data_IF_465574596669
#
_entry.id   IF_465574596669
#
_cell.length_a   1.000
_cell.length_b   1.000
_cell.length_c   1.000
_cell.angle_alpha   90.00
_cell.angle_beta   90.00
_cell.angle_gamma   90.00
#
_symmetry.space_group_name_H-M   'P 1'
#
loop_
_entity.id
_entity.type
_entity.pdbx_description
1 polymer ?
#
# COMPACT_ATOMS: atom_id res chain seq x y z
N UNK A 1 -12.52 -25.16 -2.86
CA UNK A 1 -13.12 -24.30 -1.93
C UNK A 1 -13.66 -22.45 -2.09
N UNK A 2 -14.35 -22.16 -1.70
CA UNK A 2 -15.05 -21.02 -2.64
C UNK A 2 -14.26 -20.29 -1.22
N UNK A 3 -13.56 -18.79 -1.81
CA UNK A 3 -12.96 -17.59 -1.10
C UNK A 3 -14.38 -16.72 -1.03
N UNK A 4 -14.87 -16.15 0.19
CA UNK A 4 -15.73 -14.77 -0.05
C UNK A 4 -15.47 -13.51 -0.98
N UNK A 5 -16.56 -12.96 -1.68
CA UNK A 5 -16.23 -11.97 -2.17
C UNK A 5 -15.94 -10.63 -1.31
N UNK A 6 -15.29 -9.15 -1.80
CA UNK A 6 -15.44 -8.18 -0.88
C UNK A 6 -16.90 -8.07 -1.02
N UNK A 7 -17.76 -7.65 -1.46
CA UNK A 7 -19.58 -7.26 -0.95
C UNK A 7 -20.02 -8.62 0.26
N UNK A 8 -19.19 -10.35 0.06
CA UNK A 8 -19.99 -11.12 0.82
C UNK A 8 -19.53 -10.38 2.24
N UNK A 9 -18.71 -9.93 2.30
CA UNK A 9 -17.65 -9.48 3.56
C UNK A 9 -17.97 -8.26 4.26
N UNK A 10 -18.80 -7.46 3.19
CA UNK A 10 -19.40 -6.03 3.84
C UNK A 10 -20.60 -6.21 4.54
N UNK A 11 -20.84 -5.49 6.48
CA UNK A 11 -21.60 -5.24 6.85
C UNK A 11 -22.60 -4.79 6.21
N UNK A 12 -23.70 -5.03 6.07
CA UNK A 12 -25.02 -4.41 5.03
C UNK A 12 -26.15 -3.35 5.96
N UNK A 13 -26.81 -4.38 7.15
CA UNK A 13 -27.65 -3.18 8.01
C UNK A 13 -27.63 -4.39 9.60
N UNK A 14 -28.32 -3.51 10.26
CA UNK A 14 -28.02 -4.08 11.42
C UNK A 14 -29.50 -5.35 11.89
N UNK A 15 -30.29 -5.26 10.63
CA UNK A 15 -31.24 -6.98 10.83
C UNK A 15 -31.16 -7.91 11.32
N UNK A 16 -32.24 -8.71 11.63
CA UNK A 16 -31.75 -10.01 12.20
C UNK A 16 -31.31 -10.96 10.88
N UNK A 17 -31.66 -10.98 9.54
CA UNK A 17 -31.23 -11.90 8.65
C UNK A 17 -29.67 -11.83 8.35
N UNK A 18 -29.45 -9.94 8.48
CA UNK A 18 -27.96 -9.69 7.97
C UNK A 18 -27.22 -10.35 9.50
N UNK A 19 -27.66 -9.98 10.54
CA UNK A 19 -26.89 -10.90 11.74
C UNK A 19 -26.39 -12.16 11.53
N UNK A 20 -27.49 -12.80 11.33
CA UNK A 20 -28.07 -14.48 11.00
C UNK A 20 -26.74 -14.82 9.87
N UNK A 21 -26.78 -14.02 8.46
CA UNK A 21 -25.54 -14.62 7.29
C UNK A 21 -24.44 -13.82 8.09
N UNK A 22 -24.27 -13.00 8.47
CA UNK A 22 -22.38 -12.27 9.42
C UNK A 22 -21.98 -13.52 10.47
N UNK A 23 -22.75 -13.96 10.97
CA UNK A 23 -22.43 -15.34 11.94
C UNK A 23 -21.92 -16.22 11.36
N UNK A 24 -23.19 -16.57 10.49
CA UNK A 24 -22.17 -18.12 9.87
C UNK A 24 -21.07 -17.66 8.79
N UNK A 25 -20.98 -16.37 8.17
CA UNK A 25 -19.63 -16.56 7.44
C UNK A 25 -18.35 -16.22 8.76
N UNK A 26 -18.89 -15.72 9.55
CA UNK A 26 -17.40 -15.44 10.84
C UNK A 26 -17.24 -17.13 11.28
N UNK A 27 -18.45 -17.69 11.33
CA UNK A 27 -17.98 -18.94 11.66
C UNK A 27 -17.50 -19.90 11.08
N UNK A 28 -17.93 -20.21 9.42
CA UNK A 28 -17.29 -20.44 8.78
C UNK A 28 -15.42 -20.25 8.83
N UNK A 29 -15.24 -19.37 8.37
CA UNK A 29 -13.70 -18.31 8.72
C UNK A 29 -13.42 -18.57 10.19
N UNK A 30 -13.88 -18.62 11.37
CA UNK A 30 -12.94 -19.01 12.41
C UNK A 30 -13.21 -20.85 12.66
N UNK A 31 -13.69 -21.42 11.75
CA UNK A 31 -13.55 -23.05 11.75
C UNK A 31 -12.38 -22.88 11.06
N UNK A 32 -12.32 -22.41 10.09
CA UNK A 32 -11.25 -22.52 9.14
C UNK A 32 -9.88 -21.77 9.92
N UNK A 33 -9.84 -20.71 10.43
CA UNK A 33 -8.58 -20.60 10.50
C UNK A 33 -8.13 -21.84 11.98
N UNK A 34 -8.75 -22.20 12.82
CA UNK A 34 -8.74 -23.50 13.78
C UNK A 34 -8.13 -24.28 13.00
N UNK A 35 -8.31 -25.02 12.18
CA UNK A 35 -7.59 -25.76 11.33
C UNK A 35 -6.56 -25.76 10.24
N UNK A 36 -6.24 -24.11 10.65
CA UNK A 36 -5.14 -23.92 9.81
C UNK A 36 -5.17 -23.80 8.23
N UNK A 37 -6.44 -23.54 7.43
CA UNK A 37 -6.76 -23.22 6.30
C UNK A 37 -6.06 -22.04 5.75
N UNK A 38 -5.61 -21.16 5.09
CA UNK A 38 -5.55 -20.11 4.25
C UNK A 38 -6.64 -19.43 3.83
N UNK A 39 -6.57 -18.25 4.64
CA UNK A 39 -7.55 -17.13 4.44
C UNK A 39 -6.67 -16.14 3.51
N UNK A 40 -7.48 -15.42 2.71
CA UNK A 40 -6.89 -14.40 1.99
C UNK A 40 -7.37 -13.27 3.21
N UNK A 41 -6.66 -12.16 2.98
CA UNK A 41 -6.47 -10.65 3.34
C UNK A 41 -7.60 -10.11 4.22
N UNK A 42 -9.01 -10.12 2.81
CA UNK A 42 -9.91 -9.88 3.44
C UNK A 42 -10.80 -10.47 4.55
N UNK A 43 -10.89 -11.96 4.41
CA UNK A 43 -11.35 -12.89 5.03
C UNK A 43 -10.40 -12.89 6.74
N UNK A 44 -9.37 -12.60 6.92
CA UNK A 44 -8.62 -12.30 8.09
C UNK A 44 -9.08 -11.16 8.52
N UNK A 45 -9.69 -9.67 7.53
CA UNK A 45 -10.09 -8.45 8.24
C UNK A 45 -11.32 -8.58 8.73
N UNK A 46 -12.38 -9.43 8.04
CA UNK A 46 -13.59 -9.88 8.31
C UNK A 46 -13.43 -10.84 10.00
N UNK A 47 -12.81 -11.48 9.76
CA UNK A 47 -12.69 -12.84 11.51
C UNK A 47 -12.06 -11.64 12.24
N UNK A 48 -10.90 -11.01 12.44
CA UNK A 48 -10.35 -10.12 12.98
C UNK A 48 -12.17 -9.24 14.08
N UNK A 49 -12.64 -8.51 12.64
CA UNK A 49 -13.10 -7.62 13.31
C UNK A 49 -14.48 -8.48 13.64
N UNK A 50 -15.01 -9.32 13.47
CA UNK A 50 -15.60 -10.42 14.42
C UNK A 50 -15.36 -10.52 15.91
N UNK A 51 -14.17 -10.93 15.98
CA UNK A 51 -13.93 -11.23 17.47
C UNK A 51 -14.17 -10.25 18.07
N UNK A 52 -13.81 -8.76 17.58
CA UNK A 52 -13.56 -7.46 18.40
C UNK A 52 -15.10 -7.00 18.76
N UNK A 53 -15.84 -7.35 18.04
CA UNK A 53 -17.30 -7.17 17.70
C UNK A 53 -18.59 -8.22 18.22
N UNK A 54 -18.08 -9.28 18.38
CA UNK A 54 -19.40 -10.47 18.61
C UNK A 54 -19.54 -10.13 20.41
N UNK A 55 -20.71 -10.75 20.63
CA UNK A 55 -21.19 -10.31 21.73
C UNK A 55 -21.12 -12.01 22.61
N UNK A 56 -20.40 -13.08 21.85
CA UNK A 56 -20.48 -14.48 21.78
C UNK A 56 -18.80 -14.74 22.60
N UNK A 57 -18.82 -15.49 23.38
CA UNK A 57 -17.40 -16.24 23.76
C UNK A 57 -16.88 -16.92 22.64
N UNK A 58 -16.19 -16.09 21.71
CA UNK A 58 -15.77 -16.82 20.06
C UNK A 58 -14.17 -17.06 20.10
N UNK A 59 -13.67 -16.73 21.53
CA UNK A 59 -12.01 -16.27 21.84
C UNK A 59 -11.54 -15.26 21.12
N UNK A 60 -10.01 -14.91 21.97
CA UNK A 60 -9.67 -13.59 21.53
C UNK A 60 -8.93 -13.50 20.15
N UNK A 61 -8.90 -12.15 19.17
CA UNK A 61 -7.63 -12.38 18.38
C UNK A 61 -6.61 -12.79 18.54
N UNK A 62 -5.45 -12.86 19.52
CA UNK A 62 -4.39 -13.60 19.85
C UNK A 62 -4.17 -14.95 20.05
N UNK A 63 -5.74 -15.50 20.00
CA UNK A 63 -5.57 -16.91 19.85
C UNK A 63 -5.72 -17.36 18.52
N UNK A 64 -5.68 -16.23 17.29
CA UNK A 64 -5.70 -17.42 15.90
C UNK A 64 -4.74 -16.62 15.40
N UNK A 65 -3.93 -17.21 14.71
CA UNK A 65 -2.37 -17.10 13.88
C UNK A 65 -3.25 -16.25 12.34
N UNK A 66 -4.20 -16.71 12.04
CA UNK A 66 -5.08 -15.73 10.71
C UNK A 66 -5.35 -14.23 11.50
N UNK A 67 -5.11 -13.96 12.60
CA UNK A 67 -4.83 -12.39 13.25
C UNK A 67 -3.77 -11.54 13.54
N UNK A 68 -2.48 -12.67 13.19
CA UNK A 68 -1.34 -11.76 13.43
C UNK A 68 -1.12 -10.78 12.27
N UNK A 69 -1.85 -10.78 10.98
CA UNK A 69 -1.50 -9.47 10.32
C UNK A 69 -2.23 -7.95 10.47
N UNK A 70 -3.69 -8.34 11.49
CA UNK A 70 -4.64 -7.51 12.01
C UNK A 70 -3.98 -6.46 13.18
N UNK A 71 -3.55 -7.24 13.90
CA UNK A 71 -2.92 -6.89 15.41
C UNK A 71 -1.78 -6.14 15.05
N UNK A 72 -0.84 -6.59 13.75
CA UNK A 72 0.26 -6.13 13.71
C UNK A 72 -0.22 -4.16 13.21
N UNK A 73 -1.43 -4.61 12.31
CA UNK A 73 -2.11 -3.42 11.24
C UNK A 73 -2.76 -2.13 12.49
N UNK A 74 -3.21 -2.99 13.47
CA UNK A 74 -4.04 -1.66 14.11
C UNK A 74 -2.53 -1.55 15.27
N UNK A 75 -1.43 -2.00 15.71
CA UNK A 75 -0.57 -1.50 16.59
C UNK A 75 0.34 -0.20 15.45
N UNK A 76 0.56 -0.96 14.32
CA UNK A 76 1.53 0.13 13.64
C UNK A 76 0.68 0.86 13.22
N UNK A 77 -0.93 1.56 12.95
CA UNK A 77 -1.63 2.17 13.00
C UNK A 77 -1.72 3.09 13.74
N UNK A 78 -1.56 2.95 15.24
CA UNK A 78 -1.91 3.16 16.72
C UNK A 78 -0.50 4.57 16.60
N UNK A 79 0.67 3.59 16.59
CA UNK A 79 1.90 3.90 17.03
C UNK A 79 2.41 4.67 15.90
N UNK A 80 2.79 4.12 15.16
CA UNK A 80 4.43 4.48 13.76
C UNK A 80 3.63 5.73 12.73
N UNK A 81 2.08 5.28 12.40
CA UNK A 81 1.56 5.58 11.67
C UNK A 81 1.47 7.59 11.88
N UNK A 82 1.92 8.21 12.97
CA UNK A 82 1.48 9.17 13.80
C UNK A 82 2.93 9.54 14.24
N UNK A 83 3.75 9.51 13.74
CA UNK A 83 5.34 9.40 13.78
C UNK A 83 5.40 9.07 15.22
N UNK A 84 4.96 8.66 16.01
CA UNK A 84 5.07 8.33 17.55
C UNK A 84 4.25 9.46 18.56
N UNK A 85 3.98 10.89 17.79
CA UNK A 85 3.15 11.38 18.53
C UNK A 85 1.93 11.23 19.56
N UNK A 86 2.52 11.47 20.61
CA UNK A 86 1.45 11.37 21.53
C UNK A 86 0.26 12.67 21.54
N UNK A 87 -0.70 11.88 22.39
CA UNK A 87 -1.59 10.50 22.80
C UNK A 87 -1.84 9.67 21.90
N UNK A 88 -1.49 8.51 22.09
CA UNK A 88 -2.44 7.28 21.78
C UNK A 88 -3.60 6.66 21.97
N UNK A 89 -4.15 6.45 21.27
CA UNK A 89 -6.11 6.01 21.08
C UNK A 89 -5.97 4.58 20.73
N UNK A 90 -6.77 3.52 21.34
CA UNK A 90 -7.52 2.84 20.98
C UNK A 90 -8.70 2.69 20.70
N UNK A 91 -9.78 1.99 20.22
CA UNK A 91 -11.35 1.54 20.34
C UNK A 91 -11.14 0.22 21.19
N UNK A 92 -12.13 0.45 22.95
CA UNK A 92 -12.14 -0.37 23.52
C UNK A 92 -13.63 -1.24 23.55
N UNK A 93 -14.09 -2.72 23.52
CA UNK A 93 -15.42 -3.18 23.69
C UNK A 93 -16.15 -2.33 25.07
N UNK A 94 -17.35 -1.67 24.93
CA UNK A 94 -18.18 -1.28 25.33
C UNK A 94 -17.48 0.40 25.87
N UNK A 95 -16.25 0.68 25.67
CA UNK A 95 -16.02 1.89 26.13
C UNK A 95 -15.51 2.58 24.84
N UNK A 96 -15.91 2.60 23.76
CA UNK A 96 -15.70 3.43 22.86
C UNK A 96 -13.52 3.40 22.26
N UNK A 97 -13.70 4.89 21.73
CA UNK A 97 -12.22 5.31 21.35
C UNK A 97 -11.46 5.88 23.25
N UNK A 98 -10.50 5.17 23.90
CA UNK A 98 -9.33 5.41 25.11
C UNK A 98 -8.76 5.74 24.81
N UNK A 99 -7.80 6.42 25.31
CA UNK A 99 -6.45 6.65 25.51
C UNK A 99 -5.66 5.68 26.12
N UNK A 100 -4.25 5.54 25.22
CA UNK A 100 -3.73 3.77 25.85
C UNK A 100 -2.77 3.65 27.35
N UNK A 101 -3.02 3.44 27.68
CA UNK A 101 -2.53 3.49 29.44
C UNK A 101 -0.71 3.54 29.18
N UNK A 102 0.25 3.84 30.44
CA UNK A 102 1.54 3.50 29.80
C UNK A 102 1.82 1.99 29.86
N UNK A 103 1.06 0.81 30.30
CA UNK A 103 1.99 -0.57 30.93
C UNK A 103 1.13 -1.00 29.50
N UNK A 104 0.07 -0.60 28.75
CA UNK A 104 -0.36 -1.18 27.73
C UNK A 104 0.33 -0.51 26.35
N UNK A 105 0.93 0.54 26.75
CA UNK A 105 2.10 0.79 25.63
C UNK A 105 3.35 0.64 25.54
N UNK A 106 3.70 -0.03 26.60
CA UNK A 106 4.85 -0.91 26.44
C UNK A 106 4.84 -2.38 26.49
N UNK A 107 3.62 -2.97 26.36
CA UNK A 107 3.43 -4.29 25.79
C UNK A 107 3.39 -4.21 23.90
N UNK A 108 2.82 -3.10 23.73
CA UNK A 108 2.03 -3.11 22.45
C UNK A 108 3.95 -2.69 21.30
N UNK A 109 4.52 -1.93 22.15
CA UNK A 109 5.78 -1.60 21.63
C UNK A 109 6.69 -2.86 21.78
N UNK A 110 6.78 -3.75 22.59
CA UNK A 110 7.40 -4.75 22.52
C UNK A 110 7.52 -5.74 21.96
N UNK A 111 5.39 -5.93 21.33
CA UNK A 111 4.82 -6.69 20.61
C UNK A 111 5.38 -6.09 18.95
N UNK A 112 5.68 -4.85 18.64
CA UNK A 112 5.82 -4.38 17.72
C UNK A 112 7.26 -4.69 17.21
N UNK A 113 8.50 -4.69 18.30
CA UNK A 113 9.76 -4.71 17.94
C UNK A 113 9.97 -6.23 17.62
N UNK A 114 9.38 -6.93 18.44
CA UNK A 114 9.26 -8.07 17.83
C UNK A 114 9.03 -8.92 16.52
N UNK A 115 7.46 -8.32 16.13
CA UNK A 115 7.49 -7.86 14.79
C UNK A 115 8.36 -7.26 13.58
N UNK A 116 8.88 -6.46 14.22
CA UNK A 116 9.97 -6.09 13.50
C UNK A 116 11.44 -6.91 13.00
N UNK A 117 11.72 -7.48 13.98
CA UNK A 117 13.20 -8.10 13.78
C UNK A 117 12.44 -9.40 13.05
N UNK A 118 11.53 -10.35 13.39
CA UNK A 118 10.99 -11.01 12.39
C UNK A 118 10.97 -10.76 11.13
N UNK A 119 10.66 -10.05 10.91
CA UNK A 119 10.07 -9.22 9.17
C UNK A 119 11.27 -8.72 8.82
N UNK A 120 12.29 -8.34 9.56
CA UNK A 120 13.53 -7.98 9.18
C UNK A 120 14.02 -9.64 8.77
N UNK A 121 14.27 -10.19 9.27
CA UNK A 121 15.02 -11.49 8.64
C UNK A 121 14.78 -11.95 7.78
N UNK A 122 12.63 -12.14 7.05
CA UNK A 122 12.33 -12.21 5.99
C UNK A 122 13.23 -11.52 4.83
N UNK A 123 12.80 -9.95 5.09
CA UNK A 123 13.51 -8.78 4.02
C UNK A 123 14.49 -9.42 3.85
N UNK A 124 15.67 -9.79 5.02
CA UNK A 124 16.63 -9.83 4.14
C UNK A 124 17.31 -10.83 3.23
N UNK A 125 15.93 -11.73 2.80
CA UNK A 125 16.15 -13.12 2.13
C UNK A 125 16.17 -12.44 0.35
N UNK A 126 17.36 -12.51 -0.49
CA UNK A 126 17.05 -12.04 -1.46
C UNK A 126 16.18 -12.95 -2.88
N UNK A 127 16.20 -14.14 -2.50
CA UNK A 127 15.16 -14.42 -3.30
C UNK A 127 13.91 -15.08 -2.35
N UNK A 128 12.74 -14.30 -3.12
CA UNK A 128 11.08 -14.87 -2.66
C UNK A 128 10.44 -15.40 -3.44
N UNK A 129 9.64 -16.39 -3.68
CA UNK A 129 8.98 -16.98 -4.59
C UNK A 129 7.30 -16.14 -4.60
N UNK A 130 7.15 -14.97 -3.41
CA UNK A 130 6.44 -13.84 -3.51
C UNK A 130 6.77 -12.90 -4.25
N UNK A 131 6.29 -12.65 -5.46
CA UNK A 131 6.90 -11.43 -6.02
C UNK A 131 6.39 -9.95 -5.09
N UNK A 132 5.26 -9.95 -4.77
CA UNK A 132 5.05 -8.95 -3.93
C UNK A 132 6.47 -8.29 -2.63
N UNK A 133 6.35 -9.60 -2.20
CA UNK A 133 7.51 -9.93 -1.20
C UNK A 133 9.08 -9.33 -1.71
N UNK A 134 9.28 -10.25 -2.87
CA UNK A 134 10.49 -10.30 -3.81
C UNK A 134 10.04 -8.50 -3.91
N UNK A 135 9.72 -7.70 -4.70
CA UNK A 135 10.06 -6.34 -4.90
C UNK A 135 9.89 -5.19 -3.40
N UNK A 136 9.26 -5.63 -2.74
CA UNK A 136 9.68 -4.72 -1.26
C UNK A 136 10.59 -5.11 -0.58
N UNK A 137 10.90 -5.93 -0.66
CA UNK A 137 12.35 -6.31 0.37
C UNK A 137 13.72 -5.88 -0.57
N UNK A 138 13.35 -5.84 -2.20
CA UNK A 138 14.37 -4.92 -2.59
C UNK A 138 14.49 -3.46 -2.41
N UNK A 139 13.32 -2.63 -2.20
CA UNK A 139 13.13 -1.34 -2.02
C UNK A 139 13.07 -1.51 -0.45
N UNK A 140 13.32 -1.89 0.02
CA UNK A 140 13.34 -1.78 1.54
C UNK A 140 14.82 -2.22 1.95
N UNK A 141 15.52 -2.73 1.59
CA UNK A 141 16.99 -3.04 1.73
C UNK A 141 17.85 -1.30 1.52
N UNK A 142 17.36 -1.52 -0.12
CA UNK A 142 17.59 -0.25 -0.43
C UNK A 142 17.36 1.27 0.48
N UNK A 143 16.46 1.38 1.21
CA UNK A 143 16.18 2.41 2.13
C UNK A 143 16.84 2.50 3.44
N UNK A 144 17.23 0.99 3.83
CA UNK A 144 18.01 0.48 5.13
C UNK A 144 19.41 1.00 4.87
N UNK A 145 19.64 0.97 3.07
CA UNK A 145 21.48 0.76 3.13
C UNK A 145 21.53 2.79 2.88
N UNK A 146 20.52 3.06 2.54
CA UNK A 146 20.79 5.00 2.29
C UNK A 146 20.72 5.21 3.96
N UNK A 147 19.63 4.86 4.67
CA UNK A 147 20.09 5.12 6.27
C UNK A 147 21.40 4.70 7.05
N UNK A 148 22.06 3.60 6.35
CA UNK A 148 23.32 3.18 7.18
C UNK A 148 24.21 3.97 6.55
N UNK A 149 24.00 4.67 5.37
CA UNK A 149 24.97 5.62 4.75
C UNK A 149 25.18 7.12 5.10
N UNK A 150 23.55 7.24 6.18
CA UNK A 150 23.42 8.25 6.52
C UNK A 150 23.99 8.30 7.99
N UNK A 151 23.76 7.50 9.17
CA UNK A 151 24.38 7.25 10.41
C UNK A 151 25.64 6.09 10.34
N UNK A 152 27.14 7.08 10.18
CA UNK A 152 28.17 6.36 9.90
C UNK A 152 28.59 5.58 11.17
N UNK A 153 29.30 4.64 11.61
CA UNK A 153 29.71 4.06 12.58
C UNK A 153 30.11 5.13 13.69
N UNK A 154 30.85 6.37 13.30
CA UNK A 154 31.00 6.89 14.45
C UNK A 154 30.03 7.63 14.81
N UNK A 155 29.01 8.12 14.24
CA UNK A 155 27.97 8.62 14.47
C UNK A 155 27.19 7.89 15.65
N UNK A 156 27.33 6.39 15.53
CA UNK A 156 26.21 5.88 15.95
C UNK A 156 27.22 5.26 17.41
N UNK A 157 28.52 5.59 17.40
CA UNK A 157 29.01 5.46 19.31
C UNK A 157 28.10 6.75 19.93
N UNK A 158 27.47 7.05 19.85
CA UNK A 158 26.54 8.51 20.64
C UNK A 158 25.57 7.57 20.77
N UNK A 159 24.79 7.58 21.81
CA UNK A 159 23.64 6.92 22.22
C UNK A 159 22.03 7.78 21.99
N UNK A 160 22.56 8.75 21.66
CA UNK A 160 20.70 9.46 20.63
C UNK A 160 21.27 9.00 19.32
N UNK A 161 22.17 9.23 18.57
CA UNK A 161 21.88 8.79 17.47
C UNK A 161 21.98 6.94 17.20
N UNK A 162 22.11 6.32 17.88
CA UNK A 162 22.07 5.11 17.79
C UNK A 162 20.40 4.73 18.34
N UNK A 163 19.93 5.77 18.78
CA UNK A 163 18.36 5.36 19.22
C UNK A 163 17.92 5.84 17.95
N UNK A 164 17.99 7.39 17.68
CA UNK A 164 17.20 7.75 16.27
C UNK A 164 18.05 6.91 14.94
N UNK A 165 18.89 6.37 15.07
CA UNK A 165 19.30 5.36 14.16
C UNK A 165 18.03 3.54 13.92
N UNK A 166 18.40 3.26 15.65
CA UNK A 166 17.60 1.85 15.36
C UNK A 166 15.68 2.24 15.14
N UNK A 167 15.42 3.58 15.58
CA UNK A 167 14.04 3.75 15.64
C UNK A 167 14.01 4.16 13.91
N UNK A 168 14.64 4.74 13.05
CA UNK A 168 14.31 4.80 11.77
C UNK A 168 14.33 3.95 11.43
N UNK A 169 15.08 2.90 11.28
CA UNK A 169 15.47 1.58 11.06
C UNK A 169 13.79 0.81 11.29
N UNK A 170 13.29 0.36 12.77
CA UNK A 170 12.27 0.07 12.96
C UNK A 170 11.31 0.36 12.62
N UNK A 171 10.70 1.91 11.84
CA UNK A 171 10.02 2.52 11.24
C UNK A 171 10.06 2.42 9.87
N UNK A 172 11.11 2.07 9.11
CA UNK A 172 11.54 1.62 7.55
C UNK A 172 10.63 -0.01 7.13
N UNK A 173 11.26 -1.22 8.69
CA UNK A 173 10.91 -2.07 8.64
C UNK A 173 9.21 -2.27 8.66
N UNK A 174 8.85 -1.51 9.95
CA UNK A 174 7.20 -2.05 9.99
C UNK A 174 6.51 -1.24 8.65
N UNK A 175 7.02 -0.34 8.20
CA UNK A 175 6.23 0.65 7.31
C UNK A 175 6.16 -0.67 5.75
N UNK A 176 7.76 -1.58 5.69
CA UNK A 176 7.17 -2.45 5.03
C UNK A 176 6.50 -3.38 4.67
N UNK A 177 6.39 -3.93 6.07
CA UNK A 177 5.10 -4.60 6.82
C UNK A 177 3.68 -4.33 6.41
N UNK A 178 3.44 -3.26 6.79
CA UNK A 178 2.07 -2.55 6.50
C UNK A 178 2.20 -2.83 4.81
N UNK A 179 3.08 -2.01 3.84
CA UNK A 179 2.99 -2.00 2.31
C UNK A 179 2.40 -3.34 2.11
N UNK A 180 3.67 -4.42 2.55
CA UNK A 180 3.07 -5.80 2.17
C UNK A 180 1.92 -6.18 2.24
N UNK A 181 1.21 -5.89 2.86
CA UNK A 181 -0.07 -6.36 3.29
C UNK A 181 -1.64 -5.60 2.59
N UNK A 182 -1.12 -4.23 2.47
CA UNK A 182 -2.15 -3.43 1.91
C UNK A 182 -1.83 -3.84 0.52
N UNK A 183 -0.91 -4.38 -0.31
CA UNK A 183 -0.63 -4.47 -1.03
C UNK A 183 -1.16 -5.78 -2.20
N UNK A 184 -0.98 -6.91 -1.16
CA UNK A 184 -1.48 -8.23 -0.93
C UNK A 184 -3.03 -8.35 -0.93
N UNK A 185 -3.50 -7.13 -0.06
CA UNK A 185 -4.79 -6.35 -0.28
C UNK A 185 -5.47 -6.17 -1.67
N UNK A 186 -4.62 -5.22 -2.03
CA UNK A 186 -4.44 -5.01 -3.32
C UNK A 186 -5.05 -5.97 -4.62
N UNK A 187 -4.16 -6.84 -4.72
CA UNK A 187 -3.88 -7.71 -5.69
C UNK A 187 -4.79 -9.24 -5.13
N UNK A 188 -5.22 -9.19 -4.09
CA UNK A 188 -6.75 -10.35 -3.74
C UNK A 188 -7.80 -9.55 -4.07
N UNK A 189 -8.34 -9.07 -3.94
CA UNK A 189 -9.72 -8.46 -4.34
C UNK A 189 -9.87 -7.78 -5.54
N UNK A 190 -9.04 -7.47 -6.70
CA UNK A 190 -8.82 -6.75 -8.13
C UNK A 190 -8.68 -8.35 -9.13
N UNK A 191 -9.12 -7.99 -10.78
CA UNK A 191 -9.00 -9.29 -11.34
C UNK A 191 -7.30 -8.60 -11.91
N UNK A 192 -7.00 -9.12 -12.85
CA UNK A 192 -5.74 -9.16 -13.73
C UNK A 192 -5.71 -7.66 -14.61
N UNK A 193 -7.06 -7.83 -15.12
CA UNK A 193 -7.76 -6.84 -16.03
C UNK A 193 -7.80 -5.57 -15.57
N UNK A 194 -7.96 -5.19 -14.18
CA UNK A 194 -7.51 -4.04 -13.53
C UNK A 194 -6.56 -3.42 -13.74
N UNK A 195 -5.29 -4.11 -13.82
CA UNK A 195 -4.11 -3.45 -14.09
C UNK A 195 -3.34 -3.61 -15.41
N UNK A 196 -4.11 -3.51 -16.43
CA UNK A 196 -4.27 -3.14 -17.94
C UNK A 196 -5.12 -2.06 -18.18
N UNK A 197 -4.25 -1.15 -18.69
CA UNK A 197 -4.72 -0.14 -19.31
C UNK A 197 -4.85 0.02 -21.03
N UNK A 198 -5.43 -0.02 -21.55
CA UNK A 198 -5.35 0.18 -22.81
C UNK A 198 -5.18 1.76 -23.12
N UNK A 199 -4.33 1.89 -23.89
CA UNK A 199 -3.56 3.10 -24.29
C UNK A 199 -3.29 3.35 -25.79
N UNK A 200 -2.94 4.17 -27.02
CA UNK A 200 -2.46 4.53 -27.92
C UNK A 200 -2.33 3.18 -28.45
N UNK A 201 -3.26 2.09 -28.22
CA UNK A 201 -3.59 1.04 -29.31
C UNK A 201 -2.82 0.26 -28.74
N UNK A 202 -1.62 0.15 -27.47
CA UNK A 202 -0.97 -0.74 -26.80
C UNK A 202 -1.62 -0.87 -25.36
N UNK A 203 -1.54 -1.58 -24.68
CA UNK A 203 -1.51 -1.87 -22.93
C UNK A 203 -0.26 -1.49 -21.99
N UNK A 204 -0.85 -0.36 -21.18
CA UNK A 204 0.29 -0.16 -20.18
C UNK A 204 -0.23 -1.23 -18.89
N UNK A 205 0.60 -1.61 -18.29
CA UNK A 205 0.90 -2.55 -17.63
C UNK A 205 0.93 -1.69 -15.73
N UNK A 206 -0.12 -1.86 -14.81
CA UNK A 206 0.26 -1.01 -13.89
C UNK A 206 0.58 -2.72 -13.03
N UNK A 207 1.86 -2.95 -12.78
CA UNK A 207 2.35 -4.10 -12.12
C UNK A 207 2.86 -4.22 -11.00
N UNK A 208 2.98 -5.19 -9.96
CA UNK A 208 3.24 -5.33 -8.30
C UNK A 208 4.43 -4.73 -8.13
N UNK A 209 5.49 -4.48 -9.02
CA UNK A 209 6.51 -3.42 -9.06
C UNK A 209 5.81 -2.04 -8.75
N UNK A 210 4.87 -1.73 -9.44
CA UNK A 210 4.37 0.06 -9.66
C UNK A 210 3.93 0.07 -8.87
N UNK A 211 3.11 -0.69 -8.09
CA UNK A 211 1.99 -0.94 -6.76
C UNK A 211 2.89 -0.80 -5.59
N UNK A 212 4.47 -1.42 -5.64
CA UNK A 212 4.83 -1.56 -4.44
C UNK A 212 5.93 -0.19 -4.19
N UNK A 213 6.10 0.52 -5.50
CA UNK A 213 7.47 1.42 -6.02
C UNK A 213 6.86 2.84 -4.98
N UNK A 214 5.53 2.55 -6.07
CA UNK A 214 4.67 4.05 -5.87
C UNK A 214 4.29 3.88 -4.58
N UNK A 215 3.36 3.06 -3.61
CA UNK A 215 3.34 3.01 -2.31
C UNK A 215 4.08 3.21 -1.49
N UNK A 216 5.17 2.37 -1.67
CA UNK A 216 6.43 2.59 -0.41
C UNK A 216 7.06 4.15 -0.74
N UNK A 217 6.90 4.88 -1.82
CA UNK A 217 8.11 6.11 -2.04
C UNK A 217 6.71 7.06 -1.90
N UNK A 218 5.52 6.78 -2.44
CA UNK A 218 4.22 8.44 -2.25
C UNK A 218 3.82 8.50 -1.75
N UNK A 219 3.34 7.55 -0.68
CA UNK A 219 2.42 7.51 0.46
C UNK A 219 3.10 7.13 1.69
N UNK A 220 4.36 7.01 1.87
CA UNK A 220 5.03 6.94 2.45
C UNK A 220 5.17 8.54 3.89
N UNK A 221 4.92 9.51 3.42
CA UNK A 221 5.20 10.98 3.91
C UNK A 221 5.54 11.33 5.33
N UNK A 222 4.55 10.80 6.37
CA UNK A 222 4.73 10.91 7.58
C UNK A 222 5.93 10.13 8.50
N UNK A 223 6.48 9.23 7.87
CA UNK A 223 7.78 8.29 7.90
C UNK A 223 8.94 8.72 7.52
N UNK A 224 9.41 9.11 6.45
CA UNK A 224 10.31 9.76 5.76
C UNK A 224 10.33 11.29 5.80
N UNK A 225 11.42 11.77 6.89
CA UNK A 225 12.35 13.08 6.50
C UNK A 225 12.69 13.36 5.23
N UNK A 226 12.09 13.33 3.90
CA UNK A 226 12.38 13.54 3.29
C UNK A 226 11.49 15.09 2.18
N UNK A 227 11.76 16.19 2.63
CA UNK A 227 11.31 17.44 1.88
C UNK A 227 11.07 17.43 0.65
N UNK A 228 12.20 16.87 -0.49
CA UNK A 228 12.11 17.14 -1.62
C UNK A 228 11.43 15.93 -2.32
N UNK A 229 10.35 15.04 -1.68
CA UNK A 229 9.47 13.83 -2.15
C UNK A 229 8.03 14.89 -2.36
N UNK A 230 7.69 14.30 -3.02
CA UNK A 230 5.75 14.56 -3.61
C UNK A 230 4.78 13.41 -3.11
N UNK A 231 4.16 13.39 -2.79
CA UNK A 231 3.11 12.62 -1.91
C UNK A 231 1.83 12.95 -2.73
N UNK A 232 0.68 11.01 -2.52
CA UNK A 232 -0.75 11.40 -2.60
C UNK A 232 -1.67 11.61 -1.58
N UNK A 233 -1.85 13.33 -1.47
CA UNK A 233 -2.20 13.78 -0.10
C UNK A 233 -3.91 13.26 -0.09
N UNK A 234 -4.79 13.75 -1.34
CA UNK A 234 -6.22 13.73 -1.02
C UNK A 234 -6.82 12.76 -2.06
N UNK A 235 -6.26 13.06 -3.20
CA UNK A 235 -6.87 12.14 -4.55
C UNK A 235 -6.97 10.58 -4.87
N UNK A 236 -6.22 10.05 -4.25
CA UNK A 236 -5.76 8.63 -5.01
C UNK A 236 -5.88 7.85 -3.70
N UNK A 237 -6.49 6.74 -3.10
CA UNK A 237 -6.43 5.60 -2.38
C UNK A 237 -5.31 4.87 -3.08
N UNK A 238 -4.39 4.60 -1.79
CA UNK A 238 -3.52 3.23 -2.47
C UNK A 238 -4.05 1.78 -3.31
N UNK A 239 -5.24 1.87 -2.27
CA UNK A 239 -6.08 0.12 -2.86
C UNK A 239 -6.82 0.80 -4.06
N UNK A 240 -7.19 2.00 -4.52
CA UNK A 240 -7.68 1.73 -5.89
C UNK A 240 -6.68 3.01 -6.94
N UNK A 241 -5.84 3.09 -6.45
CA UNK A 241 -4.67 3.46 -7.19
C UNK A 241 -4.69 2.60 -8.77
N UNK A 242 -4.53 2.10 -9.00
CA UNK A 242 -4.76 1.13 -10.68
C UNK A 242 -5.70 1.53 -11.11
N UNK A 243 -7.32 1.43 -10.72
CA UNK A 243 -8.33 1.36 -11.29
C UNK A 243 -8.64 3.32 -11.60
N UNK A 244 -8.02 3.86 -10.58
CA UNK A 244 -8.18 5.57 -10.94
C UNK A 244 -7.59 5.93 -12.14
N UNK A 245 -6.27 5.73 -12.08
CA UNK A 245 -4.91 5.61 -13.07
C UNK A 245 -5.84 5.07 -14.57
N UNK A 246 -6.27 3.71 -14.26
CA UNK A 246 -7.33 3.52 -15.40
C UNK A 246 -7.97 3.99 -16.29
N UNK A 247 -8.85 4.54 -15.37
CA UNK A 247 -10.02 5.74 -15.80
C UNK A 247 -9.36 7.25 -16.30
N UNK A 248 -8.31 7.54 -15.76
CA UNK A 248 -7.87 9.07 -16.27
C UNK A 248 -7.31 8.72 -17.37
N UNK A 249 -6.17 7.67 -17.77
CA UNK A 249 -5.84 7.74 -18.98
C UNK A 249 -6.70 7.06 -19.94
N UNK A 250 -7.35 6.34 -19.50
CA UNK A 250 -8.96 6.09 -20.75
C UNK A 250 -9.82 7.35 -20.91
N UNK A 251 -9.77 8.10 -20.33
CA UNK A 251 -10.13 9.54 -20.45
C UNK A 251 -9.38 10.37 -21.47
N UNK A 252 -8.08 10.43 -21.01
CA UNK A 252 -7.13 10.45 -21.90
C UNK A 252 -6.67 10.41 -23.32
N UNK A 253 -6.91 8.98 -23.28
CA UNK A 253 -6.50 8.16 -24.76
C UNK A 253 -7.85 8.38 -25.79
N UNK A 254 -8.93 9.11 -25.18
CA UNK A 254 -10.17 9.59 -26.57
C UNK A 254 -9.64 10.68 -27.07
N UNK A 255 -8.27 11.48 -27.09
CA UNK A 255 -8.16 12.43 -27.54
C UNK A 255 -7.11 12.14 -28.65
N UNK A 256 -6.72 10.64 -28.27
CA UNK A 256 -5.94 9.82 -29.35
C UNK A 256 -4.20 11.09 -30.04
N UNK A 257 -4.23 12.09 -28.80
CA UNK A 257 -2.86 13.03 -29.07
C UNK A 257 -1.71 12.07 -28.76
N UNK A 258 -1.14 10.99 -27.91
CA UNK A 258 -0.70 10.92 -27.37
C UNK A 258 -0.03 9.69 -27.93
N UNK A 259 1.31 9.14 -28.75
CA UNK A 259 1.78 8.11 -28.75
C UNK A 259 2.53 7.30 -27.65
N UNK A 260 2.08 6.11 -27.10
CA UNK A 260 3.33 5.62 -26.14
C UNK A 260 4.39 5.30 -26.74
N UNK A 261 4.64 5.04 -28.17
CA UNK A 261 5.76 4.36 -28.78
C UNK A 261 6.57 5.08 -28.53
N UNK A 262 6.29 6.77 -28.45
CA UNK A 262 7.14 7.68 -28.38
C UNK A 262 7.62 8.65 -27.20
N UNK A 263 6.45 8.29 -26.35
CA UNK A 263 6.59 9.24 -25.49
C UNK A 263 6.59 8.29 -24.23
N UNK A 264 7.57 8.66 -22.97
CA UNK A 264 7.79 7.75 -21.96
C UNK A 264 7.10 8.51 -20.65
N UNK A 265 6.79 9.02 -20.90
CA UNK A 265 5.82 10.09 -19.63
C UNK A 265 4.43 10.52 -20.03
N UNK A 266 3.53 10.75 -19.13
CA UNK A 266 2.53 11.53 -19.27
C UNK A 266 2.17 12.70 -18.29
N UNK A 267 1.89 13.75 -18.62
CA UNK A 267 1.54 14.88 -17.55
C UNK A 267 0.45 15.55 -17.63
N UNK A 268 -0.12 15.41 -16.44
CA UNK A 268 -1.97 15.74 -16.56
C UNK A 268 -2.01 16.43 -15.49
N UNK A 269 -2.88 17.14 -15.12
CA UNK A 269 -3.65 18.00 -14.47
C UNK A 269 -5.00 17.17 -13.69
N UNK A 270 -5.00 16.48 -12.22
CA UNK A 270 -6.28 16.15 -12.02
C UNK A 270 -6.57 16.63 -10.53
N UNK A 271 -8.27 17.34 -10.07
CA UNK A 271 -8.77 18.31 -9.72
C UNK A 271 -7.35 19.06 -8.89
N UNK A 272 -7.41 19.90 -9.90
CA UNK A 272 -6.38 20.77 -9.28
C UNK A 272 -4.46 20.82 -9.41
N UNK A 273 -4.69 19.42 -9.21
CA UNK A 273 -2.80 19.04 -9.14
C UNK A 273 -2.28 18.85 -10.34
N UNK A 274 -1.12 19.05 -10.81
CA UNK A 274 -0.23 18.30 -11.96
C UNK A 274 0.65 17.06 -11.44
N UNK A 275 -0.31 16.23 -12.41
CA UNK A 275 0.74 14.94 -11.74
C UNK A 275 1.75 14.00 -13.32
N UNK A 276 2.93 13.54 -12.94
CA UNK A 276 3.75 12.97 -13.80
C UNK A 276 3.86 11.26 -13.59
N UNK A 277 3.17 10.80 -14.92
CA UNK A 277 3.19 9.21 -14.92
C UNK A 277 4.30 8.76 -15.70
N UNK A 278 5.12 8.51 -15.19
CA UNK A 278 6.16 8.09 -15.93
C UNK A 278 5.74 6.16 -16.58
N UNK A 279 6.30 6.05 -17.76
CA UNK A 279 6.03 4.76 -18.43
C UNK A 279 7.36 4.27 -18.96
N UNK A 280 7.37 3.08 -18.75
CA UNK A 280 8.97 2.44 -19.08
C UNK A 280 8.27 0.79 -20.12
N UNK A 281 9.34 0.75 -21.71
CA UNK A 281 9.28 -0.38 -22.35
C UNK A 281 10.14 -1.06 -21.55
N UNK A 282 9.41 -2.29 -21.31
CA UNK A 282 10.10 -3.20 -20.30
C UNK A 282 9.72 -4.77 -21.04
N UNK A 283 10.56 -6.01 -20.74
CA UNK A 283 10.27 -7.13 -21.20
C UNK A 283 10.09 -8.31 -19.96
N UNK A 284 8.93 -9.00 -20.41
CA UNK A 284 8.37 -9.79 -19.27
C UNK A 284 8.20 -11.83 -20.35
N UNK A 285 8.49 -12.49 -19.79
CA UNK A 285 8.44 -13.77 -20.14
C UNK A 285 6.85 -14.26 -19.46
N UNK A 286 6.25 -14.45 -20.57
CA UNK A 286 4.60 -15.18 -20.20
C UNK A 286 4.64 -16.70 -20.73
N UNK A 287 4.33 -17.19 -19.91
CA UNK A 287 4.08 -18.79 -19.49
C UNK A 287 3.57 -19.30 -21.12
N UNK A 288 3.68 -20.24 -21.93
CA UNK A 288 2.91 -20.24 -23.26
C UNK A 288 3.34 -19.33 -24.55
N UNK A 289 4.12 -18.21 -24.38
CA UNK A 289 4.57 -18.09 -25.09
C UNK A 289 6.36 -17.81 -25.48
N UNK A 290 6.74 -18.16 -26.77
CA UNK A 290 8.34 -18.18 -27.11
C UNK A 290 9.62 -16.59 -26.90
N UNK A 291 10.16 -17.18 -26.20
CA UNK A 291 10.77 -15.58 -26.04
C UNK A 291 9.97 -14.56 -24.68
N UNK A 292 10.91 -13.24 -24.67
CA UNK A 292 10.28 -12.32 -24.28
C UNK A 292 9.40 -11.26 -24.62
N UNK A 293 8.30 -10.83 -24.43
CA UNK A 293 7.33 -10.15 -24.97
C UNK A 293 7.80 -8.56 -24.42
N UNK A 294 7.61 -7.64 -24.72
CA UNK A 294 7.64 -6.46 -24.88
C UNK A 294 6.27 -5.87 -24.18
N UNK A 295 6.18 -4.77 -22.90
CA UNK A 295 5.49 -4.45 -21.97
C UNK A 295 5.69 -3.21 -22.15
N UNK A 296 4.59 -2.15 -21.91
CA UNK A 296 5.02 -0.77 -20.86
C UNK A 296 4.15 -0.86 -20.21
N UNK A 297 5.12 -0.46 -19.21
CA UNK A 297 5.02 -0.44 -17.44
C UNK A 297 5.01 0.92 -16.70
N UNK A 298 4.53 0.96 -16.16
CA UNK A 298 3.99 2.16 -15.46
C UNK A 298 5.20 2.10 -14.28
N UNK A 299 6.31 2.97 -14.14
CA UNK A 299 7.29 3.01 -13.53
C UNK A 299 7.50 3.99 -11.88
N UNK A 300 6.56 5.09 -12.33
CA UNK A 300 6.54 6.09 -10.97
C UNK A 300 5.31 6.76 -11.44
N UNK A 301 4.40 7.29 -10.50
CA UNK A 301 3.34 8.47 -10.28
C UNK A 301 3.74 8.84 -9.30
N UNK A 302 3.60 10.27 -9.27
CA UNK A 302 3.56 11.61 -8.60
C UNK A 302 2.91 12.63 -8.68
N UNK A 303 2.52 13.60 -7.94
CA UNK A 303 2.02 14.84 -7.64
C UNK A 303 3.20 15.62 -7.58
N UNK A 304 3.07 16.90 -8.73
CA UNK A 304 4.57 17.59 -9.06
C UNK A 304 4.15 19.24 -7.96
N UNK A 305 5.05 19.24 -7.17
CA UNK A 305 4.90 20.39 -5.92
C UNK A 305 5.87 21.31 -6.07
N UNK A 306 6.73 21.05 -6.67
CA UNK A 306 8.07 22.16 -6.86
C UNK A 306 7.33 23.43 -8.15
N UNK A 307 7.26 24.69 -7.70
CA UNK A 307 7.25 25.71 -8.43
C UNK A 307 8.03 25.34 -9.35
N UNK A 308 9.18 25.00 -9.85
CA UNK A 308 9.77 24.62 -10.61
C UNK A 308 9.79 24.02 -11.59
N UNK A 309 9.18 23.35 -11.20
CA UNK A 309 9.00 21.99 -12.15
C UNK A 309 7.70 22.20 -12.71
N UNK A 310 6.49 23.14 -11.96
CA UNK A 310 5.22 23.47 -12.51
C UNK A 310 5.35 24.73 -13.46
N UNK A 311 6.42 25.46 -13.31
CA UNK A 311 6.75 26.15 -14.10
C UNK A 311 7.37 25.75 -15.55
N UNK A 312 8.29 24.90 -15.44
CA UNK A 312 8.67 23.94 -16.42
C UNK A 312 8.09 23.15 -17.32
N UNK A 313 6.64 23.02 -16.49
CA UNK A 313 5.55 22.35 -17.25
C UNK A 313 4.60 23.40 -17.98
N UNK A 314 4.19 24.30 -17.99
CA UNK A 314 3.30 25.32 -18.19
C UNK A 314 4.24 26.29 -19.37
N UNK A 315 5.93 26.24 -18.86
CA UNK A 315 6.21 26.91 -20.40
C UNK A 315 6.40 26.15 -21.46
N UNK A 316 6.75 24.63 -21.09
CA UNK A 316 7.50 23.58 -22.38
C UNK A 316 5.88 22.88 -22.86
N UNK A 317 4.73 22.61 -22.25
CA UNK A 317 3.33 22.12 -22.43
C UNK A 317 2.48 22.76 -22.86
N UNK A 318 1.44 22.76 -23.72
CA UNK A 318 0.00 22.99 -23.82
C UNK A 318 -0.74 22.39 -22.81
N UNK A 319 -1.68 22.56 -22.06
CA UNK A 319 -2.80 22.57 -21.55
C UNK A 319 -4.07 21.91 -22.14
N UNK A 320 -4.45 20.47 -22.95
CA UNK A 320 -5.54 20.39 -23.22
C UNK A 320 -6.68 19.77 -22.41
N UNK A 321 -8.04 20.79 -22.08
CA UNK A 321 -8.77 19.85 -21.10
C UNK A 321 -9.59 18.59 -21.71
N UNK A 322 -9.78 17.75 -21.17
CA UNK A 322 -10.28 16.49 -21.22
C UNK A 322 -11.43 16.65 -20.55
N UNK A 323 -12.00 17.05 -19.59
CA UNK A 323 -12.91 16.78 -18.52
C UNK A 323 -13.10 17.78 -17.46
N UNK A 324 -14.07 18.36 -17.07
CA UNK A 324 -14.29 19.09 -15.57
C UNK A 324 -13.14 19.21 -15.07
N UNK A 325 -12.62 18.26 -14.18
CA UNK A 325 -11.32 18.13 -13.51
C UNK A 325 -9.96 17.66 -14.10
N UNK A 326 -10.19 17.07 -15.08
CA UNK A 326 -9.25 16.61 -16.20
C UNK A 326 -8.40 17.02 -17.14
N UNK A 327 -7.52 17.39 -17.24
CA UNK A 327 -6.58 18.18 -18.41
C UNK A 327 -5.23 17.00 -18.78
N UNK A 328 -4.71 17.40 -20.03
CA UNK A 328 -3.56 16.60 -20.00
C UNK A 328 -2.60 17.96 -20.44
N UNK A 329 -1.37 17.77 -20.55
CA UNK A 329 -0.41 18.81 -21.21
C UNK A 329 0.76 17.72 -22.24
N UNK A 330 0.53 18.51 -23.53
CA UNK A 330 1.01 18.04 -24.65
C UNK A 330 2.21 18.91 -25.15
N UNK A 331 3.71 18.36 -25.69
CA UNK A 331 4.65 19.26 -26.02
C UNK A 331 4.01 20.14 -27.00
N UNK A 332 4.47 21.41 -27.24
CA UNK A 332 4.40 22.58 -27.59
C UNK A 332 5.05 22.32 -28.85
#
# INVERSE_FOLDING_TARGET
MKNYTVDELDFKNGGEEEQIRTRKIFEDLRDRAIVGKKLLQREKDFLYTGLKLSDFDDGKPEDFVACDDNIFKELYLTYFHNDLSEPFYKHKKGMGVVQVGYQEKIKDFKTLMQISDAWYNEIKNEKHSDQILQELAIETRRDIKALDAKYTPFLKRFRKYQDAYRLKKDKLILQSKFVFLLVKSVIENNNSEDFEIPFSGETIEFTIYSLVHIVSRHYAEPMKDNPDKSYHYENFYPTELHIDLKNILLEIDKLNLIDINKKDNIIFKFKGIIYHLWIQKRYKQVKGHAGNIQIFRVQTFYPIHSEAEIQNVTEKFEEIAVAEELSVFISK
#
